data_IF_903884110448
#
_entry.id   IF_903884110448
#
_cell.length_a   1.000
_cell.length_b   1.000
_cell.length_c   1.000
_cell.angle_alpha   90.00
_cell.angle_beta   90.00
_cell.angle_gamma   90.00
#
_symmetry.space_group_name_H-M   'P 1'
#
loop_
_entity.id
_entity.type
_entity.pdbx_description
1 polymer ?
#
# COMPACT_ATOMS: atom_id res chain seq x y z
N UNK A 1 -11.44 4.95 15.74
CA UNK A 1 -12.50 5.82 14.72
C UNK A 1 -13.03 5.60 14.39
N UNK A 2 -13.42 5.44 13.11
CA UNK A 2 -14.26 4.93 11.98
C UNK A 2 -15.31 4.39 12.17
N UNK A 3 -15.30 3.24 12.80
CA UNK A 3 -16.58 2.50 13.16
C UNK A 3 -16.98 2.96 14.26
N UNK A 4 -16.79 3.33 15.16
CA UNK A 4 -17.22 4.52 16.10
C UNK A 4 -17.98 5.81 15.73
N UNK A 5 -17.32 6.57 14.64
CA UNK A 5 -18.35 7.56 14.03
C UNK A 5 -19.16 7.22 12.92
N UNK A 6 -19.43 6.00 12.55
CA UNK A 6 -20.39 5.52 11.82
C UNK A 6 -21.45 4.30 13.34
N UNK A 7 -21.05 4.56 13.87
CA UNK A 7 -22.10 3.60 14.85
C UNK A 7 -22.05 2.18 14.41
N UNK A 8 -21.02 1.47 13.82
CA UNK A 8 -21.16 0.29 13.38
C UNK A 8 -21.34 -1.06 14.26
N UNK A 9 -22.26 -1.21 14.72
CA UNK A 9 -22.30 -3.01 15.41
C UNK A 9 -21.07 -3.62 15.56
N UNK A 10 -20.64 -4.38 17.15
CA UNK A 10 -19.42 -5.18 16.67
C UNK A 10 -18.19 -4.58 16.65
N UNK A 11 -17.74 -3.38 16.59
CA UNK A 11 -16.81 -2.82 16.43
C UNK A 11 -15.33 -2.60 17.31
N UNK A 12 -15.94 -3.47 18.46
CA UNK A 12 -15.03 -3.10 19.49
C UNK A 12 -14.08 -4.66 19.53
N UNK A 13 -14.92 -5.85 18.69
CA UNK A 13 -14.24 -7.15 18.51
C UNK A 13 -13.76 -7.58 17.63
N UNK A 14 -14.50 -7.15 16.63
CA UNK A 14 -13.27 -7.61 15.35
C UNK A 14 -12.74 -6.13 14.50
N UNK A 15 -12.23 -6.92 13.76
CA UNK A 15 -11.23 -5.78 12.93
C UNK A 15 -12.53 -5.31 11.42
N UNK A 16 -12.76 -4.22 11.22
CA UNK A 16 -13.47 -3.77 9.84
C UNK A 16 -12.59 -3.20 8.90
N UNK A 17 -11.51 -3.59 8.83
CA UNK A 17 -10.73 -3.00 7.81
C UNK A 17 -10.37 -3.92 7.32
N UNK A 18 -9.85 -4.12 5.86
CA UNK A 18 -9.08 -4.77 5.00
C UNK A 18 -7.93 -4.21 4.27
N UNK A 19 -6.73 -4.87 3.61
CA UNK A 19 -5.81 -4.29 3.26
C UNK A 19 -5.95 -3.48 1.78
N UNK A 20 -6.74 -3.30 1.05
CA UNK A 20 -7.79 -2.74 0.00
C UNK A 20 -7.89 -1.58 0.71
N UNK A 21 -8.62 -1.17 2.02
CA UNK A 21 -8.84 -0.06 2.77
C UNK A 21 -7.60 0.31 2.96
N UNK A 22 -6.80 -0.02 3.54
CA UNK A 22 -5.46 0.65 4.23
C UNK A 22 -4.69 0.99 3.02
N UNK A 23 -4.59 -0.06 1.65
CA UNK A 23 -3.98 0.48 0.49
C UNK A 23 -4.77 1.78 -0.16
N UNK A 24 -5.78 1.98 -0.14
CA UNK A 24 -6.75 3.50 -0.99
C UNK A 24 -5.96 4.14 0.28
N UNK A 25 -6.46 4.53 1.52
CA UNK A 25 -5.82 5.35 2.69
C UNK A 25 -4.56 5.38 2.34
N UNK A 26 -3.02 4.97 2.25
CA UNK A 26 -2.17 5.11 1.87
C UNK A 26 -2.12 5.98 0.33
N UNK A 27 -3.00 5.74 -0.01
CA UNK A 27 -3.21 5.87 -2.12
C UNK A 27 -3.45 7.86 -1.66
N UNK A 28 -4.75 7.70 -1.23
CA UNK A 28 -4.80 9.10 -0.89
C UNK A 28 -4.06 10.10 -0.19
N UNK A 29 -3.49 9.72 0.89
CA UNK A 29 -2.65 10.32 1.46
C UNK A 29 -1.29 10.86 0.28
N UNK A 30 -0.50 10.18 0.00
CA UNK A 30 0.37 10.00 -0.78
C UNK A 30 0.41 11.13 -1.72
N UNK A 31 -1.24 11.25 -2.40
CA UNK A 31 -1.53 11.52 -3.59
C UNK A 31 -1.54 13.24 -2.96
N UNK A 32 -2.28 13.37 -2.18
CA UNK A 32 -2.45 14.87 -1.30
C UNK A 32 -0.97 15.47 -1.01
N UNK A 33 -0.16 14.12 -0.10
CA UNK A 33 1.08 14.71 -0.27
C UNK A 33 2.01 15.48 -1.71
N UNK A 34 1.89 14.40 -2.60
CA UNK A 34 2.30 14.66 -4.16
C UNK A 34 1.60 15.97 -4.58
N UNK A 35 0.65 16.40 -4.73
CA UNK A 35 -0.24 17.81 -4.77
C UNK A 35 0.03 18.81 -4.35
N UNK A 36 0.72 18.88 -3.10
CA UNK A 36 0.87 20.11 -1.71
C UNK A 36 2.58 20.17 -2.48
N UNK A 37 3.19 19.14 -2.60
CA UNK A 37 4.98 19.16 -2.71
C UNK A 37 4.79 19.87 -4.34
N UNK A 38 3.97 19.51 -5.24
CA UNK A 38 4.44 19.44 -6.86
C UNK A 38 3.48 21.13 -7.35
N UNK A 39 2.70 21.71 -5.95
CA UNK A 39 1.76 22.81 -5.89
C UNK A 39 0.86 22.94 -6.97
N UNK A 40 0.56 21.82 -7.54
CA UNK A 40 -0.54 21.51 -8.64
C UNK A 40 -1.36 20.18 -8.89
N UNK A 41 -2.20 19.93 -9.28
CA UNK A 41 -2.89 19.07 -9.55
C UNK A 41 -2.50 18.19 -11.07
N UNK A 42 -1.56 18.59 -12.16
CA UNK A 42 -1.31 18.54 -12.90
C UNK A 42 -0.49 16.48 -12.95
N UNK A 43 -0.73 15.96 -13.81
CA UNK A 43 -0.61 14.61 -13.80
C UNK A 43 0.62 14.11 -13.42
N UNK A 44 1.16 14.68 -14.45
CA UNK A 44 3.13 14.46 -14.79
C UNK A 44 3.67 15.07 -13.71
N UNK A 45 3.33 16.49 -13.01
CA UNK A 45 3.93 17.19 -12.11
C UNK A 45 3.83 16.42 -11.05
N UNK A 46 2.58 15.74 -10.36
CA UNK A 46 2.11 14.77 -9.46
C UNK A 46 2.58 13.55 -9.00
N UNK A 47 2.75 12.92 -10.48
CA UNK A 47 3.56 11.52 -10.91
C UNK A 47 5.03 12.05 -10.05
N UNK A 48 5.35 12.34 -10.70
CA UNK A 48 6.98 12.85 -10.27
C UNK A 48 7.14 13.16 -9.14
N UNK A 49 6.11 13.51 -8.19
CA UNK A 49 6.08 14.02 -6.91
C UNK A 49 5.77 12.79 -5.98
N UNK A 50 5.22 11.78 -6.66
CA UNK A 50 4.89 10.99 -5.67
C UNK A 50 5.86 9.99 -5.68
N UNK A 51 7.05 9.50 -6.73
CA UNK A 51 7.91 8.87 -6.70
C UNK A 51 8.70 8.88 -5.46
N UNK A 52 9.09 7.83 -4.57
CA UNK A 52 10.03 7.88 -3.55
C UNK A 52 9.46 8.58 -1.93
N UNK A 53 8.08 8.63 -2.06
CA UNK A 53 7.22 8.89 -1.11
C UNK A 53 7.01 8.10 -0.34
N UNK A 54 6.98 8.35 1.43
CA UNK A 54 6.69 7.85 2.33
C UNK A 54 5.72 7.97 2.89
N UNK A 55 4.96 7.13 4.03
CA UNK A 55 3.74 7.54 4.37
C UNK A 55 3.42 6.23 5.73
N UNK A 56 3.23 6.66 7.03
CA UNK A 56 2.91 5.98 7.85
C UNK A 56 1.77 5.41 7.82
N UNK A 57 1.73 4.11 7.59
CA UNK A 57 0.34 3.50 7.46
C UNK A 57 -0.27 3.16 8.43
N UNK A 58 -1.64 3.08 8.63
CA UNK A 58 -2.24 2.68 9.66
C UNK A 58 -2.28 1.07 10.56
N UNK A 59 -1.47 0.08 9.47
CA UNK A 59 -1.21 -1.05 9.74
C UNK A 59 0.69 -1.18 10.83
N UNK A 60 1.04 0.29 10.95
CA UNK A 60 1.99 0.55 12.06
C UNK A 60 3.50 0.03 11.23
N UNK A 61 3.81 -0.10 10.04
CA UNK A 61 4.67 0.29 9.12
C UNK A 61 5.02 1.11 8.18
N UNK A 62 5.84 1.83 7.97
CA UNK A 62 6.53 3.00 7.02
C UNK A 62 6.18 2.64 5.73
N UNK A 63 4.97 2.98 4.57
CA UNK A 63 5.01 2.73 3.27
C UNK A 63 6.25 3.42 2.31
N UNK A 64 6.37 2.97 1.34
CA UNK A 64 7.07 3.69 0.40
C UNK A 64 6.29 3.66 -0.69
N UNK A 65 6.55 4.38 -1.67
CA UNK A 65 6.36 4.46 -3.53
C UNK A 65 7.36 4.23 -3.92
N UNK A 66 7.31 2.94 -4.92
CA UNK A 66 8.77 3.08 -5.64
C UNK A 66 9.00 3.79 -6.33
N UNK A 67 10.25 4.10 -6.69
CA UNK A 67 10.51 5.20 -7.73
C UNK A 67 10.22 5.26 -9.13
N UNK A 68 10.73 3.69 -9.68
CA UNK A 68 10.50 3.77 -11.06
C UNK A 68 8.86 2.97 -11.08
N UNK A 69 8.81 2.20 -10.65
CA UNK A 69 7.10 1.67 -10.92
C UNK A 69 6.16 2.04 -10.08
N UNK A 70 5.89 3.10 -9.06
CA UNK A 70 4.97 4.00 -8.47
C UNK A 70 4.31 2.02 -7.96
N UNK A 71 4.83 1.46 -7.55
CA UNK A 71 3.97 0.50 -6.51
C UNK A 71 4.24 0.72 -4.83
N UNK A 72 3.77 0.26 -3.92
CA UNK A 72 4.21 0.11 -2.54
C UNK A 72 5.14 -0.62 -2.01
N UNK A 73 6.02 -0.53 -1.50
CA UNK A 73 6.29 -2.01 -0.33
C UNK A 73 5.76 -1.39 0.54
N UNK A 74 5.60 -2.74 1.12
CA UNK A 74 4.61 -3.14 1.92
C UNK A 74 4.80 -4.52 2.69
N UNK A 75 4.57 -4.76 3.82
CA UNK A 75 4.80 -6.26 4.44
C UNK A 75 3.65 -6.98 3.97
N UNK A 76 4.38 -8.25 3.66
CA UNK A 76 3.05 -8.98 3.74
C UNK A 76 2.96 -10.15 5.14
N UNK A 77 1.79 -10.79 4.89
CA UNK A 77 1.07 -11.34 6.15
C UNK A 77 0.63 -12.99 5.49
N UNK A 78 0.99 -13.65 5.96
CA UNK A 78 0.44 -15.00 5.72
C UNK A 78 -0.54 -15.55 7.07
N UNK A 79 -1.93 -15.40 6.79
CA UNK A 79 -2.75 -15.81 8.26
C UNK A 79 -3.43 -17.08 7.99
N UNK A 80 -3.70 -17.76 8.54
CA UNK A 80 -4.57 -18.78 8.71
C UNK A 80 -5.99 -18.67 9.41
N UNK A 81 -6.77 -18.89 8.39
CA UNK A 81 -8.45 -19.10 8.79
C UNK A 81 -9.01 -19.23 10.10
N UNK A 82 -9.85 -18.61 11.03
CA UNK A 82 -9.91 -18.79 11.98
C UNK A 82 -11.70 -19.12 12.07
N UNK A 83 -12.47 -20.18 13.10
CA UNK A 83 -13.94 -20.40 13.25
C UNK A 83 -14.59 -19.13 12.82
N UNK A 84 -14.05 -17.83 13.38
CA UNK A 84 -14.96 -16.40 13.69
C UNK A 84 -14.62 -15.66 12.53
N UNK A 85 -14.11 -16.47 11.27
CA UNK A 85 -13.62 -15.55 9.93
C UNK A 85 -12.77 -14.83 10.07
N UNK A 86 -12.71 -14.54 10.94
CA UNK A 86 -10.93 -13.75 11.47
C UNK A 86 -9.36 -14.61 10.87
N UNK A 87 -8.51 -14.00 11.15
CA UNK A 87 -7.07 -14.44 10.81
C UNK A 87 -6.09 -14.01 12.05
N UNK A 88 -5.73 -15.48 12.20
CA UNK A 88 -4.19 -15.68 12.70
C UNK A 88 -3.01 -15.50 12.14
N UNK A 89 -2.34 -14.27 12.19
CA UNK A 89 -1.04 -14.28 11.45
C UNK A 89 -0.12 -15.63 11.88
N UNK A 90 0.39 -16.00 10.86
CA UNK A 90 1.33 -17.14 11.09
C UNK A 90 2.30 -16.85 10.64
N UNK A 91 3.03 -16.25 9.90
CA UNK A 91 3.82 -15.84 9.39
C UNK A 91 3.87 -14.17 8.72
N UNK A 92 4.97 -13.55 8.48
CA UNK A 92 5.17 -12.28 8.42
C UNK A 92 6.53 -12.16 8.01
N UNK A 93 6.75 -10.76 7.02
CA UNK A 93 8.37 -10.58 6.30
C UNK A 93 8.73 -10.06 7.65
N UNK A 94 9.81 -9.77 7.78
CA UNK A 94 10.63 -8.90 8.69
C UNK A 94 10.09 -7.43 8.51
N UNK A 95 10.25 -7.16 7.25
CA UNK A 95 9.38 -5.39 6.97
C UNK A 95 9.31 -5.18 5.68
N UNK A 96 9.01 -4.08 5.24
CA UNK A 96 8.70 -4.12 3.58
C UNK A 96 8.94 -4.42 2.83
N UNK A 97 8.43 -4.89 2.13
CA UNK A 97 9.11 -5.76 0.33
C UNK A 97 9.02 -4.63 -0.56
N UNK A 98 10.26 -5.03 -1.20
CA UNK A 98 10.31 -4.21 -2.02
C UNK A 98 9.61 -4.45 -3.70
N UNK A 99 9.11 -3.38 -3.79
CA UNK A 99 7.97 -3.92 -4.92
C UNK A 99 8.25 -3.73 -5.95
N UNK A 100 7.84 -5.02 -6.27
CA UNK A 100 8.44 -5.46 -7.90
C UNK A 100 7.31 -5.77 -9.33
N UNK A 101 7.21 -5.49 -10.41
CA UNK A 101 5.94 -5.29 -11.21
C UNK A 101 6.35 -6.46 -11.60
N UNK A 102 7.43 -7.03 -11.85
CA UNK A 102 7.35 -8.42 -12.91
C UNK A 102 8.01 -9.68 -11.88
N UNK A 103 6.87 -10.14 -11.54
CA UNK A 103 7.24 -11.27 -10.47
C UNK A 103 8.12 -12.06 -11.03
N UNK A 104 9.11 -12.61 -9.97
CA UNK A 104 10.42 -13.13 -11.06
C UNK A 104 10.33 -15.02 -10.98
N UNK A 105 9.16 -15.38 -10.60
CA UNK A 105 9.04 -16.83 -10.09
C UNK A 105 8.05 -17.13 -12.12
N UNK A 106 7.49 -16.17 -12.42
CA UNK A 106 7.19 -16.29 -13.72
C UNK A 106 8.36 -16.59 -14.86
N UNK A 107 7.50 -17.72 -16.04
CA UNK A 107 9.18 -17.79 -16.98
C UNK A 107 8.91 -16.29 -17.69
N UNK A 108 10.11 -15.78 -18.24
CA UNK A 108 9.91 -14.76 -19.02
C UNK A 108 10.15 -13.58 -18.68
N UNK A 109 9.59 -13.36 -17.32
CA UNK A 109 9.49 -12.24 -16.93
C UNK A 109 10.82 -11.49 -16.34
N UNK A 110 12.07 -12.10 -16.47
CA UNK A 110 13.54 -11.80 -15.65
C UNK A 110 13.68 -10.51 -17.50
N UNK A 111 13.30 -10.88 -18.31
CA UNK A 111 13.21 -10.09 -19.30
C UNK A 111 12.19 -8.72 -19.68
N UNK A 112 11.56 -8.53 -18.67
CA UNK A 112 10.80 -7.35 -18.86
C UNK A 112 11.21 -6.47 -17.78
N UNK A 113 10.99 -5.31 -18.46
CA UNK A 113 11.89 -3.77 -17.83
C UNK A 113 10.88 -3.13 -17.40
N UNK A 114 10.51 -2.39 -16.54
CA UNK A 114 9.90 -1.46 -16.11
C UNK A 114 9.44 -0.53 -17.27
N UNK A 115 8.13 -0.06 -17.39
CA UNK A 115 7.75 0.86 -18.35
C UNK A 115 8.83 2.70 -18.29
N UNK A 116 9.28 3.05 -19.32
CA UNK A 116 9.89 4.16 -19.23
C UNK A 116 9.00 5.07 -18.64
N UNK A 117 9.37 6.14 -17.73
CA UNK A 117 8.77 7.12 -17.26
C UNK A 117 8.19 7.95 -17.97
N UNK A 118 7.11 8.75 -17.86
CA UNK A 118 6.39 9.25 -18.79
C UNK A 118 7.14 10.27 -18.93
N UNK A 119 7.81 10.60 -20.10
CA UNK A 119 8.32 12.20 -21.09
C UNK A 119 7.50 13.48 -20.14
#
# INVERSE_FOLDING_TARGET
AYAKAKNIAGHKDKPLTNDPMEATYIGINMWAQAVKKAGTTDVNKVIKAMAGQTFPAPGGFMSKMDEKNHHLHKPVFIGEVKADGQFKVVWKTPGPVKAQPWSPYIPGNDKKKDEPEAK
#
